data_IF_689535881197
#
_entry.id   IF_689535881197
#
_cell.length_a   1.000
_cell.length_b   1.000
_cell.length_c   1.000
_cell.angle_alpha   90.00
_cell.angle_beta   90.00
_cell.angle_gamma   90.00
#
_symmetry.space_group_name_H-M   'P 1'
#
loop_
_entity.id
_entity.type
_entity.pdbx_description
1 polymer ?
#
# COMPACT_ATOMS: atom_id res chain seq x y z
N UNK A 1 -57.64 -1.20 67.25
CA UNK A 1 -57.27 -2.58 66.60
C UNK A 1 -55.38 -2.74 67.10
N UNK A 2 -54.78 -3.28 66.99
CA UNK A 2 -53.24 -3.05 67.01
C UNK A 2 -52.75 -3.95 65.62
N UNK A 3 -51.85 -3.64 65.29
CA UNK A 3 -50.69 -4.17 64.48
C UNK A 3 -50.01 -3.58 63.79
N UNK A 4 -48.63 -2.78 64.04
CA UNK A 4 -46.91 -4.06 64.28
C UNK A 4 -46.80 -3.40 62.43
N UNK A 5 -45.54 -4.05 62.06
CA UNK A 5 -44.34 -2.92 62.34
C UNK A 5 -43.19 -2.30 61.49
N UNK A 6 -42.43 -2.25 61.75
CA UNK A 6 -41.07 -2.10 61.15
C UNK A 6 -41.05 -1.19 59.45
N UNK A 7 -39.37 -0.45 60.40
CA UNK A 7 -38.71 0.80 59.28
C UNK A 7 -37.73 -0.66 58.71
N UNK A 8 -37.28 -0.06 57.47
CA UNK A 8 -35.74 0.60 57.49
C UNK A 8 -35.75 0.86 56.07
N UNK A 9 -34.15 1.48 55.64
CA UNK A 9 -34.48 2.10 54.39
C UNK A 9 -33.34 1.40 52.92
N UNK A 10 -33.31 2.19 52.12
CA UNK A 10 -32.49 2.18 51.03
C UNK A 10 -32.48 2.70 49.69
N UNK A 11 -32.04 4.14 49.73
CA UNK A 11 -30.54 4.30 48.35
C UNK A 11 -31.53 4.10 47.14
N UNK A 12 -31.47 4.28 46.06
CA UNK A 12 -30.68 5.29 45.35
C UNK A 12 -29.55 4.92 44.63
N UNK A 13 -30.29 5.16 43.13
CA UNK A 13 -28.96 4.81 42.29
C UNK A 13 -29.68 5.23 40.52
N UNK A 14 -29.39 6.19 40.07
CA UNK A 14 -28.98 7.03 39.09
C UNK A 14 -29.77 6.44 37.73
N UNK A 15 -30.74 7.10 37.20
CA UNK A 15 -30.73 7.16 35.39
C UNK A 15 -29.43 7.32 34.94
N UNK A 16 -29.04 6.25 34.19
CA UNK A 16 -28.04 6.52 32.91
C UNK A 16 -28.95 7.46 32.18
N UNK A 17 -28.30 8.72 32.17
CA UNK A 17 -28.36 9.84 31.08
C UNK A 17 -27.21 9.82 30.34
N UNK A 18 -27.36 8.94 29.04
CA UNK A 18 -26.49 8.78 28.12
C UNK A 18 -26.02 10.48 27.86
N UNK A 19 -24.71 10.85 28.05
CA UNK A 19 -24.62 11.95 27.85
C UNK A 19 -23.88 11.60 26.74
N UNK A 20 -24.40 12.52 25.79
CA UNK A 20 -23.75 13.17 24.49
C UNK A 20 -22.39 13.36 24.44
N UNK A 21 -21.11 12.36 24.84
CA UNK A 21 -20.07 12.58 24.22
C UNK A 21 -20.24 13.62 22.71
N UNK A 22 -20.00 14.93 23.95
CA UNK A 22 -19.20 15.67 22.16
C UNK A 22 -18.38 14.96 20.99
N UNK A 23 -18.21 14.81 20.10
CA UNK A 23 -17.58 14.37 19.47
C UNK A 23 -16.22 15.58 18.99
N UNK A 24 -15.86 16.43 19.91
CA UNK A 24 -14.82 17.31 20.15
C UNK A 24 -13.60 15.94 20.51
N UNK A 25 -13.28 15.06 19.53
CA UNK A 25 -11.70 15.01 19.79
C UNK A 25 -11.04 15.84 19.06
N UNK A 26 -10.16 16.55 19.98
CA UNK A 26 -9.10 17.72 18.95
C UNK A 26 -8.46 16.94 18.19
N UNK A 27 -8.94 17.22 16.44
CA UNK A 27 -8.25 16.88 15.77
C UNK A 27 -6.74 17.40 16.04
N UNK A 28 -6.06 16.87 16.52
CA UNK A 28 -4.44 18.12 16.69
C UNK A 28 -3.89 17.99 15.40
N UNK A 29 -4.15 19.73 15.56
CA UNK A 29 -3.31 19.93 14.13
C UNK A 29 -1.94 19.95 14.27
N UNK A 30 -1.53 19.36 15.04
CA UNK A 30 0.52 19.50 15.36
C UNK A 30 0.73 17.89 15.37
N UNK A 31 1.78 17.78 15.26
CA UNK A 31 2.39 16.74 14.93
C UNK A 31 3.02 16.22 16.37
N UNK A 32 3.19 15.13 16.70
CA UNK A 32 3.21 14.68 18.03
C UNK A 32 4.99 14.51 18.28
N UNK A 33 5.26 15.82 19.86
CA UNK A 33 6.58 15.61 20.20
C UNK A 33 7.56 17.14 19.63
N UNK A 34 8.33 17.11 20.77
CA UNK A 34 9.21 18.21 21.45
C UNK A 34 10.24 18.57 20.22
N UNK A 35 10.16 19.56 19.62
CA UNK A 35 11.01 20.58 18.25
C UNK A 35 12.45 20.60 18.32
N UNK A 36 13.75 19.75 18.92
CA UNK A 36 14.67 20.18 18.91
C UNK A 36 15.09 19.76 17.35
N UNK A 37 15.28 20.35 16.47
CA UNK A 37 15.45 20.20 15.15
C UNK A 37 14.63 18.94 14.30
N UNK A 38 13.34 19.69 14.63
CA UNK A 38 12.09 18.53 13.57
C UNK A 38 11.49 19.37 12.80
N UNK A 39 11.31 18.56 11.56
CA UNK A 39 10.49 18.97 10.16
C UNK A 39 9.36 18.03 9.57
N UNK A 40 8.33 18.40 9.49
CA UNK A 40 7.56 17.68 8.89
C UNK A 40 7.18 17.37 7.56
N UNK A 41 6.79 16.66 7.62
CA UNK A 41 6.65 15.62 6.64
C UNK A 41 5.42 16.09 5.47
N UNK A 42 5.59 15.84 4.54
CA UNK A 42 4.79 16.73 3.52
C UNK A 42 4.05 14.98 2.70
N UNK A 43 2.58 15.16 2.62
CA UNK A 43 1.91 14.29 1.71
C UNK A 43 2.70 14.02 0.22
N UNK A 44 3.12 13.18 0.01
CA UNK A 44 3.36 13.19 -1.44
C UNK A 44 2.48 12.12 -2.17
N UNK A 45 1.97 10.66 -1.83
CA UNK A 45 1.64 9.64 -2.17
C UNK A 45 1.32 9.53 -4.03
N UNK A 46 3.66 9.37 -3.92
CA UNK A 46 3.58 9.59 -5.31
C UNK A 46 3.91 7.93 -5.39
N UNK A 47 4.05 7.43 -7.02
CA UNK A 47 4.35 6.13 -7.52
C UNK A 47 3.36 4.85 -6.38
N UNK A 48 2.53 5.46 -5.89
CA UNK A 48 1.21 4.63 -5.04
C UNK A 48 0.80 2.91 -6.09
N UNK A 49 1.02 2.15 -5.61
CA UNK A 49 0.38 1.12 -6.47
C UNK A 49 -1.48 1.38 -7.49
N UNK A 50 -1.00 1.49 -8.83
CA UNK A 50 -2.47 2.16 -9.40
C UNK A 50 -2.35 0.83 -10.51
N UNK A 51 -3.79 0.64 -11.78
CA UNK A 51 -4.07 0.24 -12.51
C UNK A 51 -4.79 0.57 -13.46
N UNK A 52 -5.06 -0.09 -14.81
CA UNK A 52 -6.38 0.04 -15.60
C UNK A 52 -6.70 -1.34 -15.85
N UNK A 53 -7.39 -2.03 -16.65
CA UNK A 53 -7.58 -3.25 -17.40
C UNK A 53 -8.99 -2.32 -18.96
N UNK A 54 -8.72 -3.28 -19.71
CA UNK A 54 -9.27 -3.11 -20.96
C UNK A 54 -9.57 -4.28 -21.09
N UNK A 55 -11.05 -4.44 -21.65
CA UNK A 55 -11.68 -5.77 -22.47
C UNK A 55 -12.06 -5.58 -23.80
N UNK A 56 -11.49 -6.01 -24.41
CA UNK A 56 -11.45 -5.85 -25.98
C UNK A 56 -12.16 -7.15 -26.40
N UNK A 57 -13.73 -7.62 -26.65
CA UNK A 57 -13.84 -8.56 -28.00
C UNK A 57 -14.70 -8.29 -29.09
N UNK A 58 -13.82 -9.11 -29.57
CA UNK A 58 -14.06 -8.85 -31.31
C UNK A 58 -15.33 -9.36 -32.23
N UNK A 59 -15.38 -9.10 -33.48
CA UNK A 59 -16.94 -8.81 -33.55
C UNK A 59 -17.72 -10.40 -34.31
N UNK A 60 -16.98 -11.14 -34.26
CA UNK A 60 -17.26 -12.96 -34.81
C UNK A 60 -17.41 -13.18 -33.36
N UNK A 61 -18.80 -13.55 -33.09
CA UNK A 61 -19.34 -14.87 -32.34
C UNK A 61 -19.01 -16.45 -32.52
N UNK A 62 -18.60 -16.37 -33.66
CA UNK A 62 -17.88 -17.59 -34.02
C UNK A 62 -16.19 -17.89 -33.34
N UNK A 63 -15.73 -16.96 -32.80
CA UNK A 63 -14.14 -17.03 -32.38
C UNK A 63 -14.07 -16.27 -31.15
N UNK A 64 -14.51 -16.85 -29.73
CA UNK A 64 -14.78 -16.08 -28.36
C UNK A 64 -13.41 -16.65 -28.05
N UNK A 65 -12.58 -17.01 -28.35
CA UNK A 65 -11.20 -17.27 -28.54
C UNK A 65 -10.10 -16.27 -28.55
N UNK A 66 -10.46 -15.12 -29.33
CA UNK A 66 -9.79 -13.94 -28.86
C UNK A 66 -10.24 -12.98 -28.66
N UNK A 67 -10.91 -13.08 -27.47
CA UNK A 67 -11.29 -11.95 -26.62
C UNK A 67 -9.89 -11.57 -26.09
N UNK A 68 -9.59 -10.58 -25.23
CA UNK A 68 -8.57 -10.05 -24.89
C UNK A 68 -8.91 -9.60 -23.47
N UNK A 69 -8.08 -9.72 -22.21
CA UNK A 69 -8.08 -9.13 -21.48
C UNK A 69 -6.38 -8.06 -21.24
N UNK A 70 -6.33 -6.79 -21.09
CA UNK A 70 -5.02 -6.06 -20.89
C UNK A 70 -5.27 -5.21 -19.36
N UNK A 71 -4.56 -5.92 -18.60
CA UNK A 71 -4.33 -5.32 -17.49
C UNK A 71 -3.04 -4.05 -17.51
N UNK A 72 -2.88 -3.39 -16.82
CA UNK A 72 -1.47 -2.45 -16.94
C UNK A 72 -1.60 -1.95 -15.43
N UNK A 73 -0.33 -1.69 -15.07
CA UNK A 73 -0.26 -1.54 -13.34
C UNK A 73 0.93 -0.72 -13.26
N UNK A 74 1.37 0.10 -12.30
CA UNK A 74 2.26 0.51 -12.34
C UNK A 74 2.39 0.55 -10.69
N UNK A 75 4.14 0.96 -10.01
CA UNK A 75 4.17 1.18 -8.66
C UNK A 75 4.01 -0.01 -7.63
N UNK A 76 4.27 -1.59 -8.68
CA UNK A 76 4.47 -2.63 -8.16
C UNK A 76 5.92 -2.52 -7.27
N UNK A 77 5.75 -3.07 -6.09
CA UNK A 77 6.97 -3.88 -5.45
C UNK A 77 7.63 -4.63 -6.32
N UNK A 78 9.11 -5.36 -6.55
CA UNK A 78 9.78 -6.23 -6.63
C UNK A 78 9.46 -7.32 -5.35
N UNK A 79 8.79 -8.23 -5.67
CA UNK A 79 8.83 -9.42 -5.21
C UNK A 79 9.71 -9.61 -4.40
N UNK A 80 10.54 -10.68 -3.37
CA UNK A 80 11.34 -11.66 -3.44
C UNK A 80 10.62 -13.30 -3.10
N UNK A 81 9.60 -12.83 -2.64
CA UNK A 81 8.62 -14.22 -2.15
C UNK A 81 7.62 -13.87 -2.27
N UNK A 82 6.65 -15.04 -2.85
CA UNK A 82 5.21 -14.84 -3.49
C UNK A 82 5.37 -14.28 -4.70
N UNK A 83 3.94 -14.06 -5.77
CA UNK A 83 4.00 -13.51 -6.91
C UNK A 83 2.93 -12.98 -7.67
N UNK A 84 2.90 -12.04 -7.84
CA UNK A 84 1.58 -11.32 -8.92
C UNK A 84 0.68 -12.26 -9.62
N UNK A 85 -0.28 -12.61 -9.26
CA UNK A 85 -0.90 -13.07 -10.28
C UNK A 85 -2.19 -12.64 -10.77
N UNK A 86 -2.65 -12.84 -11.64
CA UNK A 86 -4.01 -12.26 -12.62
C UNK A 86 -5.28 -13.42 -12.49
N UNK A 87 -6.13 -13.12 -11.97
CA UNK A 87 -7.28 -13.50 -12.33
C UNK A 87 -8.48 -13.06 -12.73
N UNK A 88 -8.92 -14.09 -13.81
CA UNK A 88 -10.52 -13.82 -14.28
C UNK A 88 -11.62 -14.66 -13.86
N UNK A 89 -12.97 -13.67 -13.81
CA UNK A 89 -14.07 -14.18 -13.54
C UNK A 89 -15.45 -13.62 -13.49
N UNK A 90 -16.15 -14.42 -13.07
CA UNK A 90 -17.48 -14.09 -13.39
C UNK A 90 -18.25 -12.42 -12.90
N UNK A 91 -19.07 -11.71 -13.27
CA UNK A 91 -19.64 -10.43 -12.18
C UNK A 91 -20.04 -10.90 -10.63
N UNK A 92 -20.02 -11.95 -10.38
CA UNK A 92 -20.56 -12.45 -9.32
C UNK A 92 -19.06 -13.12 -8.26
N UNK A 93 -18.01 -13.14 -8.53
CA UNK A 93 -16.85 -13.54 -7.85
C UNK A 93 -17.32 -14.71 -7.39
N UNK A 94 -18.13 -15.83 -8.26
CA UNK A 94 -18.01 -17.01 -7.80
C UNK A 94 -17.15 -18.54 -8.25
N UNK A 95 -16.68 -17.98 -9.59
CA UNK A 95 -15.69 -18.29 -10.54
C UNK A 95 -14.37 -17.91 -10.94
N UNK A 96 -13.24 -18.26 -10.56
CA UNK A 96 -12.18 -17.16 -10.94
C UNK A 96 -11.49 -18.35 -11.58
N UNK A 97 -10.46 -18.07 -12.76
CA UNK A 97 -9.32 -18.81 -13.38
C UNK A 97 -8.54 -17.68 -13.75
N UNK A 98 -6.77 -18.75 -13.09
CA UNK A 98 -5.83 -17.73 -13.41
C UNK A 98 -5.36 -17.50 -14.72
N UNK A 99 -5.27 -16.48 -15.40
CA UNK A 99 -4.60 -16.09 -16.45
C UNK A 99 -3.61 -16.47 -17.01
N UNK A 100 -3.06 -16.74 -18.14
CA UNK A 100 -1.57 -17.27 -18.67
C UNK A 100 -2.03 -16.05 -19.64
N UNK A 101 -0.42 -15.73 -19.95
CA UNK A 101 -0.69 -14.30 -21.38
C UNK A 101 0.71 -13.84 -21.60
N UNK A 102 0.87 -12.96 -22.04
CA UNK A 102 2.12 -12.00 -22.59
C UNK A 102 2.55 -11.14 -21.47
N UNK A 103 3.48 -11.28 -20.93
CA UNK A 103 4.15 -10.07 -19.67
C UNK A 103 4.99 -9.21 -20.46
N UNK A 104 4.83 -7.74 -20.72
CA UNK A 104 5.12 -6.46 -21.57
C UNK A 104 5.71 -5.76 -19.86
N UNK A 105 7.04 -5.86 -19.37
CA UNK A 105 7.59 -5.29 -18.30
C UNK A 105 8.25 -3.94 -19.29
N UNK A 106 7.90 -2.16 -18.48
CA UNK A 106 8.82 -1.29 -19.21
C UNK A 106 9.13 -0.46 -18.08
N UNK A 107 10.38 -0.54 -17.69
CA UNK A 107 11.23 -0.10 -17.14
C UNK A 107 11.85 1.56 -17.67
N UNK A 108 11.45 2.86 -17.01
CA UNK A 108 11.44 3.88 -17.59
C UNK A 108 12.47 4.82 -17.11
N UNK A 109 13.88 4.90 -17.67
CA UNK A 109 15.17 5.62 -17.14
C UNK A 109 15.11 7.04 -17.48
N UNK A 110 15.78 7.46 -16.89
CA UNK A 110 16.61 9.31 -17.04
C UNK A 110 17.86 8.57 -17.95
N UNK A 111 18.10 9.40 -18.99
CA UNK A 111 19.43 9.37 -19.64
C UNK A 111 19.71 10.84 -20.34
N UNK A 112 20.55 11.25 -20.31
CA UNK A 112 21.37 12.59 -20.80
C UNK A 112 20.99 12.62 -22.24
N UNK A 113 20.39 13.05 -23.20
CA UNK A 113 20.16 13.25 -24.54
C UNK A 113 22.03 14.16 -25.38
N UNK A 114 22.06 14.01 -26.65
CA UNK A 114 23.40 14.27 -27.03
C UNK A 114 23.31 16.30 -26.86
N UNK A 115 22.68 16.96 -26.52
CA UNK A 115 22.69 17.92 -25.74
C UNK A 115 22.89 18.65 -24.03
N UNK A 116 22.85 17.52 -23.40
CA UNK A 116 22.53 17.52 -21.82
C UNK A 116 22.03 16.93 -21.51
N UNK A 117 19.85 17.11 -22.21
CA UNK A 117 19.07 17.24 -21.57
C UNK A 117 18.78 16.25 -20.60
N UNK A 118 18.08 15.82 -19.71
CA UNK A 118 17.77 14.43 -18.99
C UNK A 118 16.26 14.16 -20.10
N UNK A 119 16.17 13.40 -20.40
CA UNK A 119 15.21 12.74 -21.14
C UNK A 119 15.17 11.36 -20.84
N UNK A 120 13.15 10.85 -20.54
CA UNK A 120 12.74 9.37 -20.33
C UNK A 120 13.49 8.57 -21.58
N UNK A 121 14.03 7.17 -21.09
CA UNK A 121 14.33 5.88 -22.18
C UNK A 121 13.57 5.07 -21.74
N UNK A 122 12.56 4.71 -22.23
CA UNK A 122 12.25 3.22 -22.06
C UNK A 122 12.59 1.96 -22.27
N UNK A 123 12.93 1.33 -21.54
CA UNK A 123 13.81 -0.34 -22.05
C UNK A 123 12.18 -1.19 -21.96
N UNK A 124 11.97 -2.16 -22.84
CA UNK A 124 10.92 -2.87 -22.88
C UNK A 124 11.38 -4.64 -22.48
N UNK A 125 10.84 -5.27 -21.50
CA UNK A 125 10.99 -6.83 -21.51
C UNK A 125 10.29 -7.57 -22.06
N UNK A 126 10.00 -8.57 -22.77
CA UNK A 126 8.65 -9.09 -23.12
C UNK A 126 8.92 -10.85 -22.59
N UNK A 127 7.75 -11.37 -22.04
CA UNK A 127 7.78 -12.41 -21.51
C UNK A 127 6.37 -13.11 -21.78
N UNK A 128 6.70 -14.14 -22.60
CA UNK A 128 5.34 -15.08 -23.23
C UNK A 128 5.12 -16.20 -22.67
N UNK A 129 4.37 -16.61 -22.39
CA UNK A 129 3.28 -18.02 -21.10
C UNK A 129 3.00 -17.99 -19.87
N UNK A 130 3.20 -16.82 -19.67
CA UNK A 130 3.34 -16.08 -18.35
C UNK A 130 2.02 -16.39 -17.28
N UNK A 131 2.02 -17.07 -16.22
CA UNK A 131 0.84 -16.90 -15.17
C UNK A 131 0.74 -16.30 -14.01
N UNK A 132 2.12 -15.94 -13.79
CA UNK A 132 2.09 -15.04 -12.89
C UNK A 132 3.60 -14.26 -12.61
N UNK A 133 3.82 -13.47 -12.07
CA UNK A 133 5.35 -12.88 -11.99
C UNK A 133 5.40 -12.08 -10.73
N UNK A 134 7.13 -11.44 -10.57
CA UNK A 134 7.68 -10.93 -9.49
C UNK A 134 8.12 -9.34 -9.66
N UNK A 135 8.54 -8.96 -11.14
CA UNK A 135 8.58 -8.17 -11.44
C UNK A 135 7.84 -6.85 -10.85
N UNK A 136 8.15 -5.65 -10.53
CA UNK A 136 8.03 -4.47 -9.74
C UNK A 136 8.74 -3.62 -9.67
N UNK A 137 8.97 -2.52 -9.19
CA UNK A 137 9.95 -1.61 -8.88
C UNK A 137 9.81 -0.06 -8.79
N UNK A 138 10.87 0.95 -8.82
CA UNK A 138 10.31 2.26 -8.89
C UNK A 138 10.47 2.29 -10.71
N UNK A 139 9.79 3.00 -11.19
CA UNK A 139 9.82 3.33 -12.96
C UNK A 139 9.37 2.57 -13.43
N UNK A 140 8.58 1.12 -12.85
CA UNK A 140 8.52 -0.06 -13.85
C UNK A 140 6.72 0.16 -13.95
N UNK A 141 6.34 -0.11 -14.87
CA UNK A 141 5.15 -0.35 -15.20
C UNK A 141 4.87 -2.28 -16.11
N UNK A 142 4.23 -2.64 -15.71
CA UNK A 142 3.55 -4.21 -16.28
C UNK A 142 2.57 -3.94 -16.90
N UNK A 143 2.32 -4.76 -18.05
CA UNK A 143 1.70 -4.51 -18.88
C UNK A 143 1.56 -6.56 -19.09
N UNK A 144 0.28 -6.85 -18.54
CA UNK A 144 -0.21 -8.21 -18.57
C UNK A 144 -1.45 -8.40 -19.96
N UNK A 145 -1.58 -8.81 -20.73
CA UNK A 145 -2.10 -9.55 -22.16
C UNK A 145 -2.46 -10.72 -22.22
N UNK A 146 -3.47 -11.17 -21.84
CA UNK A 146 -4.08 -12.45 -22.03
C UNK A 146 -5.08 -12.92 -23.21
N UNK A 147 -5.56 -13.73 -23.82
CA UNK A 147 -6.70 -14.12 -24.32
C UNK A 147 -7.20 -15.10 -23.77
N UNK A 148 -8.85 -15.31 -24.28
CA UNK A 148 -9.30 -16.42 -23.48
C UNK A 148 -8.93 -17.83 -23.80
N UNK A 149 -8.18 -18.13 -25.23
CA UNK A 149 -7.72 -18.92 -24.89
C UNK A 149 -6.31 -19.49 -24.83
N UNK A 150 -5.88 -18.38 -23.89
CA UNK A 150 -4.23 -18.39 -23.31
C UNK A 150 -4.77 -18.94 -21.65
N UNK A 151 -5.91 -18.54 -21.02
CA UNK A 151 -6.41 -18.63 -19.54
C UNK A 151 -7.09 -19.88 -19.64
N UNK A 152 -7.21 -20.95 -20.68
CA UNK A 152 -8.33 -21.88 -20.46
C UNK A 152 -9.63 -21.85 -20.07
N UNK A 153 -10.07 -20.89 -20.57
CA UNK A 153 -11.59 -20.12 -20.65
C UNK A 153 -12.19 -20.53 -21.87
N UNK A 154 -13.79 -21.01 -21.89
CA UNK A 154 -14.27 -21.91 -22.49
C UNK A 154 -15.13 -20.68 -23.35
N UNK A 155 -16.18 -20.68 -24.48
CA UNK A 155 -17.03 -19.64 -24.60
C UNK A 155 -18.13 -19.41 -24.13
N UNK A 156 -17.85 -20.33 -23.47
CA UNK A 156 -19.30 -19.84 -22.47
C UNK A 156 -19.11 -18.99 -20.70
N UNK A 157 -17.57 -19.16 -20.46
CA UNK A 157 -17.38 -18.72 -19.19
C UNK A 157 -17.14 -17.32 -19.37
N UNK A 158 -17.98 -16.55 -18.39
CA UNK A 158 -17.84 -15.14 -18.00
C UNK A 158 -16.75 -14.22 -18.14
N UNK A 159 -16.19 -13.14 -18.91
CA UNK A 159 -15.08 -12.60 -18.41
C UNK A 159 -15.72 -10.82 -17.72
N UNK A 160 -15.75 -11.26 -16.70
CA UNK A 160 -16.55 -9.40 -16.35
C UNK A 160 -15.71 -9.11 -14.88
N UNK A 161 -14.89 -10.10 -14.29
CA UNK A 161 -14.40 -9.37 -13.25
C UNK A 161 -12.79 -9.70 -13.70
N UNK A 162 -11.75 -8.96 -13.50
CA UNK A 162 -10.53 -8.80 -12.89
C UNK A 162 -9.91 -9.08 -11.51
N UNK A 163 -9.01 -9.56 -10.42
CA UNK A 163 -8.29 -9.48 -9.42
C UNK A 163 -7.06 -9.95 -9.77
N UNK A 164 -6.13 -9.24 -9.44
CA UNK A 164 -4.73 -9.31 -8.50
C UNK A 164 -4.33 -9.60 -7.66
N UNK A 165 -3.73 -10.73 -7.10
CA UNK A 165 -3.13 -10.91 -5.82
C UNK A 165 -1.94 -11.45 -6.05
N UNK A 166 -1.26 -11.65 -4.65
CA UNK A 166 -0.15 -11.85 -4.57
C UNK A 166 0.05 -13.09 -3.26
N UNK A 167 0.21 -14.51 -4.22
CA UNK A 167 0.27 -15.46 -4.16
C UNK A 167 1.50 -16.21 -3.31
N UNK A 168 1.29 -16.64 -2.76
CA UNK A 168 2.55 -17.67 -2.29
C UNK A 168 3.13 -18.81 -3.32
N UNK A 169 2.62 -19.53 -4.24
CA UNK A 169 2.88 -19.99 -5.55
C UNK A 169 2.53 -19.83 -7.06
N UNK A 170 3.56 -19.39 -7.73
CA UNK A 170 3.22 -19.32 -8.90
C UNK A 170 2.18 -19.18 -9.31
N UNK A 171 2.18 -21.58 -9.57
CA UNK A 171 0.84 -22.22 -10.10
C UNK A 171 -0.22 -22.02 -9.41
N UNK A 172 -0.41 -20.74 -8.44
CA UNK A 172 -1.96 -20.77 -7.36
C UNK A 172 -2.65 -20.88 -8.95
N UNK A 173 -3.81 -21.82 -8.69
CA UNK A 173 -5.06 -22.11 -9.53
C UNK A 173 -6.28 -21.27 -9.27
N UNK A 174 -7.04 -20.86 -7.84
CA UNK A 174 -7.55 -19.50 -6.91
C UNK A 174 -6.50 -19.03 -6.58
N UNK A 175 -7.64 -17.71 -6.62
CA UNK A 175 -6.99 -16.26 -5.41
C UNK A 175 -7.15 -17.17 -4.25
N UNK A 176 -5.95 -16.73 -3.01
CA UNK A 176 -6.34 -17.37 -2.16
C UNK A 176 -7.29 -16.59 -1.22
N UNK A 177 -7.73 -17.56 -0.32
CA UNK A 177 -9.15 -16.88 0.56
C UNK A 177 -8.59 -15.68 1.80
N UNK A 178 -7.22 -16.36 2.07
CA UNK A 178 -6.69 -15.37 3.53
C UNK A 178 -5.68 -14.10 3.09
N UNK A 179 -5.39 -14.19 1.71
CA UNK A 179 -5.06 -12.73 1.02
C UNK A 179 -5.96 -12.69 0.11
N UNK A 180 -7.05 -11.00 0.61
CA UNK A 180 -7.79 -10.95 -0.19
C UNK A 180 -7.34 -10.43 -1.52
N UNK A 181 -7.72 -10.07 -2.73
CA UNK A 181 -7.51 -9.01 -3.58
C UNK A 181 -6.54 -7.81 -3.40
N UNK A 182 -6.16 -7.32 -4.05
CA UNK A 182 -5.55 -5.99 -3.84
C UNK A 182 -5.61 -4.85 -4.73
N UNK A 183 -6.16 -5.82 -5.96
CA UNK A 183 -6.26 -4.72 -7.07
C UNK A 183 -7.75 -5.74 -7.59
N UNK A 184 -8.68 -4.92 -8.07
CA UNK A 184 -9.67 -5.79 -8.32
C UNK A 184 -10.66 -4.26 -9.08
N UNK A 185 -11.05 -4.85 -10.27
CA UNK A 185 -12.42 -4.14 -11.11
C UNK A 185 -13.40 -4.94 -11.27
N UNK A 186 -14.67 -4.46 -10.56
CA UNK A 186 -15.77 -5.16 -11.34
C UNK A 186 -15.86 -4.59 -12.96
N UNK A 187 -16.55 -5.24 -14.21
CA UNK A 187 -16.82 -4.88 -15.13
C UNK A 187 -18.54 -4.67 -15.17
N UNK A 188 -18.89 -3.51 -14.46
CA UNK A 188 -20.60 -3.21 -14.60
C UNK A 188 -21.12 -3.33 -16.07
N UNK A 189 -21.99 -3.78 -16.21
CA UNK A 189 -23.10 -3.40 -17.44
C UNK A 189 -23.02 -3.71 -18.07
N UNK A 190 -23.85 -4.73 -18.76
CA UNK A 190 -24.66 -5.31 -20.08
C UNK A 190 -23.34 -6.46 -20.75
N UNK A 191 -23.84 -7.45 -20.87
CA UNK A 191 -23.36 -8.66 -21.58
C UNK A 191 -23.27 -7.79 -22.66
N UNK A 192 -21.84 -7.92 -23.54
CA UNK A 192 -21.21 -7.72 -24.59
C UNK A 192 -22.37 -8.34 -25.63
N UNK A 193 -23.54 -7.59 -27.01
CA UNK A 193 -23.95 -8.15 -27.71
C UNK A 193 -23.35 -8.96 -27.75
N UNK A 194 -23.78 -10.51 -28.98
CA UNK A 194 -22.94 -11.67 -29.21
C UNK A 194 -22.35 -10.67 -31.00
N UNK A 195 -23.30 -9.70 -31.45
CA UNK A 195 -22.96 -8.88 -32.45
C UNK A 195 -22.43 -7.18 -32.01
N UNK A 196 -21.38 -7.01 -31.95
CA UNK A 196 -20.68 -5.95 -32.13
C UNK A 196 -19.22 -6.13 -31.24
N UNK A 197 -18.27 -5.29 -31.92
CA UNK A 197 -16.90 -4.84 -31.86
C UNK A 197 -17.23 -3.95 -29.77
N UNK A 198 -16.70 -4.61 -28.97
CA UNK A 198 -16.44 -3.73 -28.02
C UNK A 198 -15.51 -3.41 -27.29
N UNK A 199 -14.65 -2.73 -26.79
CA UNK A 199 -13.68 -2.21 -25.88
C UNK A 199 -14.43 -1.20 -24.61
N UNK A 200 -13.88 -2.37 -23.68
CA UNK A 200 -14.12 -1.35 -22.46
C UNK A 200 -13.21 -0.78 -21.82
N UNK A 201 -12.70 -0.02 -21.14
CA UNK A 201 -11.75 -0.07 -20.24
C UNK A 201 -12.63 0.38 -18.81
N UNK A 202 -11.50 0.17 -17.91
CA UNK A 202 -11.78 1.12 -16.33
C UNK A 202 -10.88 0.52 -15.27
N UNK A 203 -10.65 1.50 -14.64
CA UNK A 203 -9.52 1.69 -13.75
C UNK A 203 -9.77 0.47 -12.81
N UNK A 204 -8.29 -0.02 -12.26
CA UNK A 204 -8.52 -1.06 -11.45
C UNK A 204 -7.94 -0.14 -9.69
N UNK A 205 -8.79 -0.36 -8.60
CA UNK A 205 -8.54 0.12 -7.40
C UNK A 205 -7.57 -0.25 -7.08
N UNK A 206 -6.53 0.11 -5.95
CA UNK A 206 -5.59 -0.64 -5.35
C UNK A 206 -6.21 -0.46 -3.92
N UNK A 207 -6.14 -1.82 -3.08
CA UNK A 207 -7.13 -1.85 -1.94
C UNK A 207 -7.18 -3.24 -1.40
N UNK A 208 -8.11 -3.94 -0.49
CA UNK A 208 -8.58 -5.15 -0.29
C UNK A 208 -10.03 -5.89 -1.30
N UNK A 209 -10.21 -6.27 -1.43
CA UNK A 209 -11.46 -6.86 -2.09
C UNK A 209 -12.40 -8.03 -1.09
N UNK A 210 -13.21 -8.19 -0.83
CA UNK A 210 -13.88 -8.90 0.10
C UNK A 210 -14.33 -10.12 -1.02
N UNK A 211 -13.98 -10.30 -2.33
CA UNK A 211 -13.96 -10.98 -3.52
C UNK A 211 -15.10 -11.19 -3.93
N UNK A 212 -16.63 -11.94 -3.65
CA UNK A 212 -17.73 -11.71 -3.98
C UNK A 212 -18.57 -10.55 -2.94
N UNK A 213 -17.70 -10.50 -1.83
CA UNK A 213 -18.66 -9.77 -0.57
C UNK A 213 -18.20 -8.62 -0.81
N UNK A 214 -19.14 -7.45 -1.07
CA UNK A 214 -18.15 -5.92 -1.60
C UNK A 214 -18.63 -5.31 -0.18
N UNK A 215 -19.06 -5.95 1.14
CA UNK A 215 -19.56 -4.37 2.10
C UNK A 215 -17.58 -4.69 2.55
N UNK A 216 -16.66 -5.64 2.46
CA UNK A 216 -15.53 -5.80 3.04
C UNK A 216 -14.69 -5.01 1.68
N UNK A 217 -14.94 -4.38 0.86
CA UNK A 217 -14.27 -4.06 -0.37
C UNK A 217 -13.42 -2.33 0.46
N UNK A 218 -12.17 -2.32 0.50
CA UNK A 218 -11.28 -1.08 0.80
C UNK A 218 -10.65 -0.74 -0.37
N UNK A 219 -10.53 0.92 -0.79
CA UNK A 219 -10.30 1.59 -1.66
C UNK A 219 -9.15 1.87 -0.88
N UNK A 220 -8.23 1.94 -1.30
CA UNK A 220 -6.45 2.27 -0.46
C UNK A 220 -6.27 3.90 -1.03
N UNK A 221 -6.54 5.36 -0.25
CA UNK A 221 -5.90 6.79 -0.93
C UNK A 221 -4.98 6.83 0.43
N UNK A 222 -3.60 7.16 0.19
CA UNK A 222 -2.82 7.59 0.79
C UNK A 222 -3.40 9.21 1.86
N UNK A 223 -3.11 8.84 3.30
CA UNK A 223 -3.05 9.89 3.66
C UNK A 223 -2.16 9.85 5.08
N UNK A 224 -2.21 10.87 5.32
CA UNK A 224 -1.06 11.52 6.35
C UNK A 224 -0.52 12.40 7.15
N UNK A 225 0.10 12.65 8.25
CA UNK A 225 0.54 13.85 8.47
C UNK A 225 2.03 13.25 9.37
N UNK A 226 3.11 13.54 9.48
CA UNK A 226 4.37 13.40 9.74
C UNK A 226 5.13 14.11 10.43
N UNK A 227 5.78 13.88 11.51
CA UNK A 227 7.43 14.41 11.80
C UNK A 227 8.21 14.02 11.90
N UNK A 228 9.76 14.14 11.41
CA UNK A 228 11.07 13.77 11.95
C UNK A 228 11.34 14.35 12.62
N UNK A 229 12.32 14.20 13.78
CA UNK A 229 13.27 15.36 14.41
C UNK A 229 14.43 14.68 14.95
N UNK A 230 15.36 14.76 15.25
CA UNK A 230 17.13 14.63 15.56
C UNK A 230 17.24 14.74 17.08
N UNK A 231 17.88 13.92 17.89
CA UNK A 231 17.96 14.32 18.98
C UNK A 231 19.40 13.73 19.58
N UNK A 232 20.34 14.42 19.49
CA UNK A 232 21.92 13.68 19.67
C UNK A 232 21.71 12.14 18.46
N UNK A 233 21.90 11.19 19.47
CA UNK A 233 21.98 9.86 18.21
C UNK A 233 20.51 9.10 18.39
N UNK A 234 19.66 9.78 18.48
CA UNK A 234 18.36 9.44 18.11
C UNK A 234 17.38 10.25 17.38
N UNK A 235 16.92 9.70 16.19
CA UNK A 235 16.00 10.10 15.08
C UNK A 235 14.93 9.57 15.16
N UNK A 236 13.47 9.90 15.44
CA UNK A 236 12.30 9.43 15.71
C UNK A 236 11.20 10.39 14.46
N UNK A 237 10.40 9.44 13.81
CA UNK A 237 9.86 9.79 13.15
C UNK A 237 7.99 9.35 13.98
N UNK A 238 7.39 10.60 13.92
CA UNK A 238 5.95 10.14 13.90
C UNK A 238 4.90 10.72 12.92
N UNK A 239 4.44 9.75 12.66
CA UNK A 239 3.05 9.88 12.08
C UNK A 239 1.65 9.65 12.61
N UNK A 240 1.00 10.60 11.91
CA UNK A 240 -0.23 10.08 12.34
C UNK A 240 -1.72 10.21 11.22
N UNK A 241 -2.79 9.97 11.49
CA UNK A 241 -4.01 9.66 10.34
C UNK A 241 -3.34 8.92 9.06
N UNK A 242 -2.89 7.82 9.33
CA UNK A 242 -2.17 7.41 8.07
C UNK A 242 -3.35 6.44 7.53
N UNK A 243 -3.62 6.32 6.23
CA UNK A 243 -4.96 5.22 6.10
C UNK A 243 -4.32 3.62 6.42
N UNK A 244 -5.21 2.89 6.40
CA UNK A 244 -5.02 1.37 6.82
C UNK A 244 -3.99 1.17 5.88
N UNK A 245 -2.98 0.04 5.79
CA UNK A 245 -2.55 -0.76 4.65
C UNK A 245 -3.06 -1.44 4.31
N UNK A 246 -2.96 -1.79 2.71
CA UNK A 246 -3.76 -3.11 2.16
C UNK A 246 -3.12 -4.28 2.51
N UNK A 247 -3.91 -5.55 2.35
CA UNK A 247 -3.48 -6.54 2.67
C UNK A 247 -2.52 -6.89 2.24
N UNK A 248 -1.14 -7.51 2.52
CA UNK A 248 0.19 -7.81 2.30
C UNK A 248 1.13 -6.38 2.43
N UNK A 249 1.45 -5.30 2.58
CA UNK A 249 1.22 -3.97 2.89
C UNK A 249 1.99 -3.69 4.34
N UNK A 250 2.23 -2.93 4.57
CA UNK A 250 2.53 -2.29 5.90
C UNK A 250 3.75 -0.92 5.62
N UNK A 251 3.83 -0.05 6.83
CA UNK A 251 4.84 1.20 6.53
C UNK A 251 5.71 0.92 6.96
N UNK A 252 6.51 1.55 6.36
CA UNK A 252 7.77 1.41 6.85
C UNK A 252 8.87 3.05 6.61
N UNK A 253 9.98 3.12 7.25
CA UNK A 253 10.55 4.60 6.87
C UNK A 253 12.14 4.46 6.21
N UNK A 254 12.47 5.29 5.11
CA UNK A 254 13.68 5.36 4.79
C UNK A 254 14.72 6.51 4.88
N UNK A 255 15.75 6.73 5.02
CA UNK A 255 16.63 7.73 4.53
C UNK A 255 17.30 7.62 3.75
N UNK A 256 17.53 8.60 2.97
CA UNK A 256 18.69 9.23 1.97
C UNK A 256 19.67 9.37 2.13
N UNK A 257 20.64 8.86 2.02
CA UNK A 257 22.27 9.24 2.07
C UNK A 257 22.69 9.75 1.58
N UNK A 258 23.29 11.07 0.93
CA UNK A 258 23.86 11.98 0.06
C UNK A 258 25.69 11.84 0.01
N UNK A 259 26.11 12.04 -0.59
CA UNK A 259 27.20 12.56 -1.19
C UNK A 259 27.64 13.88 -0.63
N UNK A 260 29.25 14.32 -0.84
CA UNK A 260 29.46 16.02 -0.55
C UNK A 260 28.68 16.57 -1.10
N UNK A 261 27.83 16.54 -2.35
CA UNK A 261 27.42 17.27 -3.19
C UNK A 261 26.08 17.43 -2.94
N UNK A 262 25.26 16.41 -2.41
CA UNK A 262 23.77 16.09 -1.86
C UNK A 262 23.08 15.57 -2.83
N UNK A 263 24.15 14.37 -3.67
CA UNK A 263 23.38 13.44 -4.66
C UNK A 263 23.10 12.65 -3.62
N UNK A 264 22.13 11.76 -3.71
CA UNK A 264 21.36 10.34 -3.47
C UNK A 264 22.52 9.50 -3.87
N UNK A 265 23.22 8.79 -2.59
CA UNK A 265 24.10 7.45 -2.93
C UNK A 265 24.16 6.30 -2.68
N UNK A 266 22.59 6.17 -1.82
CA UNK A 266 22.03 4.94 -0.76
C UNK A 266 20.81 5.75 -0.07
N UNK A 267 20.27 4.28 0.09
CA UNK A 267 18.99 4.57 0.89
C UNK A 267 19.20 3.21 2.34
N UNK A 268 18.78 4.08 3.36
CA UNK A 268 19.01 2.88 4.70
C UNK A 268 17.53 3.29 4.98
N UNK A 269 17.63 1.79 5.34
CA UNK A 269 16.73 0.82 5.92
C UNK A 269 16.33 1.07 7.50
N UNK A 270 15.19 2.26 7.92
CA UNK A 270 14.95 3.23 9.27
C UNK A 270 13.77 1.98 10.65
N UNK A 271 13.31 1.07 10.04
CA UNK A 271 12.66 0.18 10.23
C UNK A 271 11.51 0.38 9.78
N UNK A 272 10.23 -0.65 10.25
CA UNK A 272 8.86 -0.80 10.69
C UNK A 272 8.47 -0.06 11.75
N UNK A 273 6.98 0.60 11.46
CA UNK A 273 6.81 1.79 11.99
C UNK A 273 5.65 0.87 13.30
N UNK A 274 5.80 1.48 14.55
CA UNK A 274 5.42 0.76 15.94
C UNK A 274 4.10 1.67 16.70
N UNK A 275 3.77 1.50 17.62
CA UNK A 275 2.65 1.97 17.63
C UNK A 275 3.14 3.14 18.75
N UNK A 276 3.03 4.01 19.10
CA UNK A 276 3.61 5.28 20.15
C UNK A 276 3.64 4.81 21.52
N UNK A 277 4.75 5.68 22.39
CA UNK A 277 4.81 5.71 23.82
C UNK A 277 3.49 5.64 23.84
N UNK A 278 3.01 4.91 25.25
CA UNK A 278 4.17 3.71 26.18
C UNK A 278 3.96 2.55 24.89
N UNK A 279 3.46 1.96 24.60
CA UNK A 279 3.46 0.80 23.48
C UNK A 279 4.21 0.54 22.38
N UNK A 280 5.76 0.98 22.56
CA UNK A 280 6.29 0.84 21.40
C UNK A 280 7.00 -0.29 20.96
N UNK A 281 6.50 -1.48 21.83
CA UNK A 281 7.14 -2.41 21.83
C UNK A 281 5.82 -3.62 20.54
N UNK A 282 4.86 -2.51 20.26
CA UNK A 282 3.50 -3.11 18.98
C UNK A 282 4.20 -2.82 17.91
N UNK A 283 4.45 -3.83 17.14
CA UNK A 283 4.55 -3.35 15.58
C UNK A 283 3.49 -3.17 14.61
N UNK A 284 3.47 -2.65 13.89
CA UNK A 284 2.16 -2.32 12.92
C UNK A 284 2.54 -2.65 11.40
N UNK A 285 3.26 -4.18 11.73
CA UNK A 285 3.46 -5.15 10.21
C UNK A 285 2.46 -5.47 10.34
N UNK A 286 1.10 -5.30 10.62
CA UNK A 286 0.30 -6.50 10.42
C UNK A 286 -1.03 -6.03 10.51
N UNK A 287 -0.80 -4.65 10.65
CA UNK A 287 -2.35 -3.74 10.63
C UNK A 287 -3.00 -3.86 9.15
N UNK A 288 -2.83 -4.09 8.46
CA UNK A 288 -3.25 -4.45 7.21
C UNK A 288 -4.55 -6.23 7.68
N UNK A 289 -4.26 -6.89 8.38
CA UNK A 289 -5.14 -7.83 8.59
C UNK A 289 -5.41 -7.83 9.97
N UNK A 290 -5.04 -7.85 11.03
CA UNK A 290 -5.08 -7.85 12.53
C UNK A 290 -5.50 -5.91 12.85
N UNK A 291 -5.93 -5.99 14.21
CA UNK A 291 -6.04 -4.36 14.70
C UNK A 291 -5.16 -4.94 15.72
N UNK A 292 -4.12 -4.33 15.50
CA UNK A 292 -2.66 -4.62 16.64
C UNK A 292 -2.93 -3.79 17.57
N UNK A 293 -3.59 -2.34 17.65
CA UNK A 293 -3.77 -2.20 18.90
C UNK A 293 -4.64 -0.90 18.75
N UNK A 294 -6.02 -1.06 19.66
CA UNK A 294 -7.09 -0.74 19.50
C UNK A 294 -7.35 1.53 19.65
N UNK A 295 -6.55 1.58 20.55
CA UNK A 295 -6.14 2.85 20.63
C UNK A 295 -5.56 3.42 19.23
N UNK A 296 -4.46 2.75 18.29
CA UNK A 296 -3.91 3.38 17.29
C UNK A 296 -4.65 2.74 16.43
N UNK A 297 -4.81 2.11 16.28
CA UNK A 297 -6.05 1.70 14.76
C UNK A 297 -7.21 1.28 15.55
N UNK A 298 -8.03 2.24 15.49
CA UNK A 298 -9.81 1.86 16.10
C UNK A 298 -10.02 0.52 14.98
N UNK A 299 -11.44 -0.06 16.07
CA UNK A 299 -12.18 -1.17 14.84
C UNK A 299 -13.07 -0.04 14.36
N UNK A 300 -13.30 -0.81 13.25
CA UNK A 300 -14.67 0.34 12.00
C UNK A 300 -13.80 1.28 11.32
N UNK A 301 -12.49 1.89 11.92
CA UNK A 301 -12.01 3.04 10.89
C UNK A 301 -11.02 1.93 10.30
N UNK A 302 -10.53 2.54 8.81
CA UNK A 302 -9.49 2.44 7.94
C UNK A 302 -8.59 3.09 7.75
N UNK A 303 -8.01 3.32 9.08
CA UNK A 303 -7.02 4.33 9.35
C UNK A 303 -6.07 3.41 10.70
N UNK A 304 -4.97 4.34 10.60
CA UNK A 304 -3.65 4.23 11.76
C UNK A 304 -3.31 5.55 11.90
N UNK A 305 -4.14 5.77 13.19
CA UNK A 305 -4.23 7.55 13.97
C UNK A 305 -3.06 7.36 14.70
N UNK A 306 -2.37 6.95 15.08
CA UNK A 306 -0.64 7.20 15.74
C UNK A 306 0.32 6.32 14.90
N UNK A 307 1.69 6.02 14.52
CA UNK A 307 2.38 5.62 14.47
C UNK A 307 3.82 6.22 14.66
N UNK A 308 4.89 5.19 15.48
CA UNK A 308 5.97 5.97 15.27
C UNK A 308 6.95 5.08 14.99
N UNK A 309 8.28 5.59 14.17
CA UNK A 309 9.94 4.96 14.31
C UNK A 309 10.67 5.77 15.39
N UNK A 310 11.46 5.12 16.29
CA UNK A 310 12.52 5.36 17.26
C UNK A 310 13.64 4.40 16.56
N UNK A 311 14.92 5.47 16.23
CA UNK A 311 16.42 4.51 16.20
C UNK A 311 17.37 5.01 16.82
N UNK A 312 18.13 4.59 17.38
CA UNK A 312 19.06 4.56 17.96
C UNK A 312 20.19 4.53 16.73
N UNK A 313 21.53 5.56 16.78
CA UNK A 313 22.56 5.13 15.71
C UNK A 313 23.14 3.91 16.39
N UNK A 314 23.31 3.54 17.31
CA UNK A 314 23.86 1.56 17.38
C UNK A 314 23.14 0.65 16.98
N UNK A 315 21.63 1.04 16.15
CA UNK A 315 20.70 0.12 15.78
C UNK A 315 20.67 0.17 14.27
N UNK A 316 21.09 0.86 13.91
CA UNK A 316 20.91 0.64 12.36
C UNK A 316 22.23 0.70 11.92
N UNK A 317 22.35 -0.23 11.28
CA UNK A 317 24.05 -0.54 9.83
C UNK A 317 23.21 0.46 9.18
N UNK A 318 24.59 1.24 8.49
CA UNK A 318 24.90 2.14 7.72
C UNK A 318 24.76 3.85 8.16
N UNK A 319 24.51 4.00 9.27
CA UNK A 319 24.79 5.35 10.04
C UNK A 319 26.21 5.87 10.03
N UNK A 320 26.82 6.75 10.07
CA UNK A 320 28.22 7.00 10.37
C UNK A 320 28.64 6.92 11.72
N UNK A 321 29.87 6.97 11.53
CA UNK A 321 30.43 6.39 12.97
C UNK A 321 30.70 8.11 13.75
N UNK A 322 30.76 8.62 14.53
CA UNK A 322 31.14 9.42 15.51
C UNK A 322 30.26 10.43 16.39
N UNK A 323 30.11 11.48 16.27
CA UNK A 323 29.53 11.94 17.37
C UNK A 323 28.00 12.76 16.20
N UNK A 324 28.07 12.39 15.33
CA UNK A 324 26.72 12.69 14.03
C UNK A 324 26.62 12.43 13.64
N UNK A 325 25.70 10.90 13.97
CA UNK A 325 25.30 9.70 13.07
C UNK A 325 24.70 9.98 12.11
N UNK A 326 23.48 10.88 12.30
CA UNK A 326 22.75 11.22 11.02
C UNK A 326 23.61 12.05 10.12
N UNK A 327 24.55 12.58 10.25
CA UNK A 327 25.45 13.55 9.64
C UNK A 327 25.22 12.80 7.67
N UNK A 328 25.03 13.72 7.01
CA UNK A 328 24.62 13.54 6.02
C UNK A 328 23.37 12.57 4.95
N UNK A 329 22.68 12.27 5.93
CA UNK A 329 20.84 12.40 5.20
C UNK A 329 20.37 13.35 4.96
N UNK A 330 20.13 13.72 3.91
CA UNK A 330 19.57 14.19 3.12
C UNK A 330 17.91 14.37 3.04
N UNK A 331 17.18 13.19 3.12
CA UNK A 331 16.05 12.88 2.98
C UNK A 331 15.09 11.85 3.89
N UNK A 332 14.05 12.05 4.45
CA UNK A 332 13.32 10.47 4.91
C UNK A 332 12.22 10.45 4.39
N UNK A 333 12.19 9.29 4.33
CA UNK A 333 10.83 8.96 3.34
C UNK A 333 9.89 8.19 4.27
N UNK A 334 7.95 7.84 4.55
CA UNK A 334 7.54 7.43 4.97
C UNK A 334 6.77 6.40 3.09
N UNK A 335 7.26 5.06 3.44
CA UNK A 335 6.86 4.00 2.10
C UNK A 335 5.46 2.91 2.67
N UNK A 336 4.68 2.67 1.63
CA UNK A 336 3.94 1.22 1.78
C UNK A 336 4.65 0.62 0.85
N UNK A 337 5.23 -0.61 1.79
CA UNK A 337 5.70 -1.66 1.31
C UNK A 337 5.06 -3.19 0.85
N UNK A 338 5.41 -4.31 0.00
CA UNK A 338 5.06 -4.84 0.31
C UNK A 338 5.51 -6.00 1.26
N UNK A 339 4.65 -6.74 2.12
CA UNK A 339 5.47 -7.96 2.99
C UNK A 339 6.01 -9.21 2.30
N UNK A 340 5.90 -9.06 0.45
CA UNK A 340 6.88 -9.88 -0.20
C UNK A 340 7.83 -9.59 -0.98
N UNK A 341 8.47 -7.99 -0.37
CA UNK A 341 8.94 -7.75 -1.40
C UNK A 341 10.44 -8.33 -0.66
N UNK A 342 11.72 -7.10 -1.71
CA UNK A 342 13.37 -7.67 -1.22
C UNK A 342 13.30 -6.86 0.09
N UNK A 343 13.73 -7.42 1.41
CA UNK A 343 14.12 -6.32 2.58
C UNK A 343 14.99 -5.74 2.24
N UNK A 344 14.83 -4.50 3.30
CA UNK A 344 15.72 -3.27 2.96
C UNK A 344 16.11 -2.16 1.87
N UNK A 345 15.44 -2.51 0.68
CA UNK A 345 15.32 -1.91 -0.24
C UNK A 345 14.04 -0.98 0.00
N UNK A 346 14.34 0.13 -0.48
CA UNK A 346 13.03 1.37 -0.52
C UNK A 346 12.19 0.83 -2.25
N UNK A 347 10.88 0.77 -1.30
CA UNK A 347 9.96 0.01 -2.05
C UNK A 347 9.38 1.70 -3.21
N UNK A 348 8.73 1.65 -4.47
CA UNK A 348 8.40 2.64 -4.96
C UNK A 348 7.54 3.72 -4.44
N UNK A 349 6.42 3.49 -3.72
CA UNK A 349 5.13 4.04 -3.20
C UNK A 349 5.66 4.67 -1.95
N UNK A 350 5.89 6.04 -2.43
CA UNK A 350 6.03 7.12 -1.25
C UNK A 350 5.19 8.00 -0.57
N UNK A 351 4.46 7.74 0.56
CA UNK A 351 3.38 8.49 1.22
C UNK A 351 3.66 9.14 1.99
N UNK A 352 4.43 9.67 2.69
CA UNK A 352 5.64 10.85 3.23
C UNK A 352 6.43 11.38 2.79
N UNK A 353 7.19 12.10 2.72
CA UNK A 353 8.18 12.92 2.26
C UNK A 353 9.04 14.05 3.36
N UNK A 354 9.94 14.26 3.90
CA UNK A 354 10.45 15.68 4.31
C UNK A 354 12.35 15.73 4.08
N UNK A 355 12.75 16.51 3.51
CA UNK A 355 14.31 17.29 3.39
C UNK A 355 14.69 16.86 4.86
N UNK A 356 15.91 16.37 5.38
CA UNK A 356 16.19 16.86 6.63
C UNK A 356 16.93 18.10 7.09
N UNK A 357 16.96 19.36 8.34
CA UNK A 357 16.98 20.12 8.28
C UNK A 357 19.03 19.80 7.95
N UNK A 358 19.56 21.34 7.54
CA UNK A 358 20.59 21.69 7.32
C UNK A 358 21.51 21.50 8.29
N UNK A 359 21.57 21.20 9.49
CA UNK A 359 22.10 20.49 10.49
C UNK A 359 22.49 19.58 10.38
N UNK A 360 21.74 18.83 9.88
CA UNK A 360 21.66 17.32 10.04
C UNK A 360 22.31 16.66 8.68
N UNK A 361 21.89 17.39 7.23
CA UNK A 361 22.91 17.35 5.70
C UNK A 361 24.36 18.11 5.38
N UNK A 362 24.47 18.80 6.79
CA UNK A 362 26.09 19.79 6.41
C UNK A 362 26.67 19.14 7.71
N UNK A 363 26.05 19.75 8.85
CA UNK A 363 26.76 19.43 10.47
C UNK A 363 27.14 21.14 10.66
N UNK A 364 26.28 21.94 9.58
CA UNK A 364 26.45 23.12 9.79
C UNK A 364 24.87 24.03 10.92
N UNK A 365 25.05 24.99 11.63
CA UNK A 365 24.09 25.25 11.94
C UNK A 365 22.86 26.28 11.18
#
# INVERSE_FOLDING_TARGET
MKFLLFKRAAAGALALTIAACNPDRAVSTDAVGDPAYGIQLVLTGSNVPKGSVKFTFPRNAADPVRDTVRVTLTGLDTLESGFYTVFLGDSLGTSFKRATGTLIVTRTDTVLNALGDPVPQPTTTTFQNVSSFQNGGPRNSVVFVTTRAQSGLTASDSIQTVLVTIEDNAQATTPSASRRPIFARRGQGTAVPATGAASRTSQILFGNYGGANRSDDFVFIPTGRGRAYVRGSVLVINDSSLTRPPLGYYYAAFAVKGDSTRTPIDTVYLGEFTAPFPRRNLSLFNADSLIVDPLVQPAGQRAVLAASIRIDADTVSGLGSGSNPFLGFTEVFVTLESKNKVPDRLGPAIILRAALPDIIRLGRP
#
